data_IF_102960320152
#
_entry.id   IF_102960320152
#
_cell.length_a   1.000
_cell.length_b   1.000
_cell.length_c   1.000
_cell.angle_alpha   90.00
_cell.angle_beta   90.00
_cell.angle_gamma   90.00
#
_symmetry.space_group_name_H-M   'P 1'
#
loop_
_entity.id
_entity.type
_entity.pdbx_description
1 polymer ?
#
# COMPACT_ATOMS: atom_id res chain seq x y z
N UNK A 1 9.07 17.06 -25.19
CA UNK A 1 8.97 15.89 -25.33
C UNK A 1 10.61 15.28 -24.62
N UNK A 2 10.30 14.20 -24.15
CA UNK A 2 10.96 13.42 -23.53
C UNK A 2 12.29 13.20 -24.95
N UNK A 3 13.67 12.94 -24.25
CA UNK A 3 14.73 12.72 -25.67
C UNK A 3 15.68 11.37 -24.78
N UNK A 4 15.27 11.21 -23.52
CA UNK A 4 16.44 10.10 -23.45
C UNK A 4 15.54 9.40 -22.15
N UNK A 5 16.15 8.16 -21.51
CA UNK A 5 15.84 7.45 -20.20
C UNK A 5 15.78 8.31 -18.60
N UNK A 6 17.28 9.16 -18.83
CA UNK A 6 17.51 10.22 -18.26
C UNK A 6 16.92 11.63 -17.95
N UNK A 7 16.84 11.82 -19.04
CA UNK A 7 15.79 12.76 -19.38
C UNK A 7 14.47 12.51 -19.16
N UNK A 8 14.04 11.53 -18.48
CA UNK A 8 12.74 10.92 -18.17
C UNK A 8 12.77 11.11 -16.96
N UNK A 9 13.42 10.62 -16.34
CA UNK A 9 14.09 10.26 -14.96
C UNK A 9 13.69 11.51 -14.08
N UNK A 10 14.90 12.57 -14.59
CA UNK A 10 14.84 14.13 -14.32
C UNK A 10 13.65 14.95 -14.02
N UNK A 11 13.05 14.60 -14.79
CA UNK A 11 11.28 15.11 -15.72
C UNK A 11 10.62 14.69 -14.34
N UNK A 12 10.73 13.24 -14.25
CA UNK A 12 9.47 13.02 -12.93
C UNK A 12 10.10 13.28 -11.51
N UNK A 13 11.56 13.19 -11.23
CA UNK A 13 12.34 13.39 -10.37
C UNK A 13 12.40 15.49 -9.61
N UNK A 14 12.13 15.62 -10.58
CA UNK A 14 12.07 17.07 -10.85
C UNK A 14 10.54 17.83 -10.20
N UNK A 15 9.52 16.87 -11.03
CA UNK A 15 8.14 17.60 -11.44
C UNK A 15 7.76 17.72 -10.00
N UNK A 16 7.29 19.21 -9.67
CA UNK A 16 6.54 19.99 -8.66
C UNK A 16 5.11 19.75 -8.49
N UNK A 17 4.66 20.60 -9.75
CA UNK A 17 3.74 20.59 -10.36
C UNK A 17 2.97 20.46 -11.62
N UNK A 18 1.84 19.28 -11.95
CA UNK A 18 1.40 18.50 -12.78
C UNK A 18 2.09 17.47 -12.60
N UNK A 19 0.87 16.58 -13.34
CA UNK A 19 1.64 15.35 -13.78
C UNK A 19 2.71 15.18 -14.66
N UNK A 20 3.78 14.53 -14.78
CA UNK A 20 4.44 14.56 -16.13
C UNK A 20 4.28 13.22 -16.69
N UNK A 21 2.99 13.41 -17.49
CA UNK A 21 2.27 12.53 -18.61
C UNK A 21 3.43 12.29 -19.76
N UNK A 22 4.38 12.84 -20.41
CA UNK A 22 4.97 12.64 -21.01
C UNK A 22 6.42 11.69 -20.82
N UNK A 23 6.51 11.56 -19.63
CA UNK A 23 7.83 11.07 -18.83
C UNK A 23 7.35 9.77 -18.51
N UNK A 24 5.82 9.87 -18.01
CA UNK A 24 5.42 8.47 -17.77
C UNK A 24 5.18 7.48 -18.58
N UNK A 25 4.82 7.94 -19.42
CA UNK A 25 4.37 7.40 -20.68
C UNK A 25 5.41 7.06 -21.31
N UNK A 26 6.92 7.69 -21.57
CA UNK A 26 8.07 6.97 -21.95
C UNK A 26 8.54 5.98 -21.71
N UNK A 27 8.55 5.78 -20.21
CA UNK A 27 9.36 4.80 -19.51
C UNK A 27 7.88 3.59 -19.45
N UNK A 28 6.98 3.81 -19.34
CA UNK A 28 6.05 3.04 -19.58
C UNK A 28 5.98 1.58 -20.86
N UNK A 29 6.84 2.52 -21.96
CA UNK A 29 6.62 2.11 -23.46
C UNK A 29 8.18 1.58 -23.39
N UNK A 30 9.57 1.76 -22.61
CA UNK A 30 10.81 1.42 -22.70
C UNK A 30 10.28 -0.36 -22.48
N UNK A 31 11.50 -0.86 -22.73
CA UNK A 31 11.96 -2.02 -22.57
C UNK A 31 12.26 -1.87 -20.92
N UNK A 32 12.12 -3.41 -20.14
CA UNK A 32 12.54 -3.38 -18.80
C UNK A 32 14.01 -3.72 -18.71
N UNK A 33 14.36 -2.71 -18.45
CA UNK A 33 16.12 -2.57 -18.45
C UNK A 33 16.84 -2.44 -17.24
N UNK A 34 17.74 -3.05 -16.75
CA UNK A 34 18.25 -2.73 -15.37
C UNK A 34 18.13 -1.59 -14.93
N UNK A 35 18.62 -0.90 -15.46
CA UNK A 35 18.46 0.98 -14.72
C UNK A 35 17.18 1.48 -14.40
N UNK A 36 15.89 0.91 -15.37
CA UNK A 36 14.64 1.24 -14.83
C UNK A 36 14.44 0.22 -13.77
N UNK A 37 14.85 -0.84 -13.97
CA UNK A 37 14.05 -1.77 -12.48
C UNK A 37 14.96 -1.21 -10.98
N UNK A 38 15.95 -0.74 -11.15
CA UNK A 38 17.41 0.00 -10.01
C UNK A 38 16.39 1.44 -9.63
N UNK A 39 15.92 2.00 -10.46
CA UNK A 39 14.93 2.85 -10.65
C UNK A 39 13.47 2.82 -9.53
N UNK A 40 13.08 2.35 -10.17
CA UNK A 40 11.51 1.42 -9.89
C UNK A 40 11.79 0.98 -8.14
N UNK A 41 12.71 0.39 -7.81
CA UNK A 41 13.03 -0.50 -6.72
C UNK A 41 13.64 0.85 -5.75
N UNK A 42 14.25 1.65 -6.22
CA UNK A 42 14.87 3.14 -5.22
C UNK A 42 13.56 3.88 -4.93
N UNK A 43 13.05 3.92 -5.90
CA UNK A 43 11.92 4.99 -5.50
C UNK A 43 10.65 4.34 -4.57
N UNK A 44 10.29 3.20 -4.64
CA UNK A 44 9.80 2.39 -3.53
C UNK A 44 10.85 2.53 -2.41
N UNK A 45 11.41 1.74 -2.48
CA UNK A 45 12.16 1.82 -0.85
C UNK A 45 12.35 3.44 -0.36
N UNK A 46 11.99 4.59 -1.19
CA UNK A 46 12.79 6.02 -0.37
C UNK A 46 11.17 6.73 -1.04
N UNK A 47 10.17 5.87 -1.01
CA UNK A 47 9.14 7.02 -0.94
C UNK A 47 8.42 7.81 -0.13
N UNK A 48 9.19 7.41 1.32
CA UNK A 48 8.45 8.37 2.30
C UNK A 48 10.12 9.27 2.92
N UNK A 49 11.09 9.14 2.28
CA UNK A 49 12.29 9.33 2.63
C UNK A 49 12.52 10.88 1.78
N UNK A 50 12.78 11.99 3.08
CA UNK A 50 12.91 13.29 3.23
C UNK A 50 14.64 13.05 2.33
N UNK A 51 15.20 12.58 2.78
CA UNK A 51 16.81 13.25 2.13
C UNK A 51 16.06 12.47 0.27
N UNK A 52 15.43 11.61 0.26
CA UNK A 52 15.39 11.49 -1.59
C UNK A 52 14.22 12.30 -2.18
N UNK A 53 13.58 12.56 -1.81
CA UNK A 53 11.80 13.24 -2.58
C UNK A 53 11.65 14.65 -1.37
N UNK A 54 12.59 15.06 -0.32
CA UNK A 54 12.21 16.12 -0.13
C UNK A 54 12.85 17.42 -0.78
N UNK A 55 12.15 18.51 -1.09
CA UNK A 55 11.91 19.82 -2.13
C UNK A 55 12.44 20.71 -0.89
N UNK A 56 13.87 21.05 -0.21
CA UNK A 56 14.08 22.57 0.46
C UNK A 56 13.42 23.62 0.04
N UNK A 57 13.50 24.14 -1.25
CA UNK A 57 12.90 25.35 -2.26
C UNK A 57 12.17 25.08 -1.79
N UNK A 58 11.13 24.43 -1.77
CA UNK A 58 9.52 24.38 -1.91
C UNK A 58 8.94 24.44 -0.55
N UNK A 59 9.79 23.19 0.42
CA UNK A 59 9.41 22.57 1.64
C UNK A 59 8.31 21.43 1.40
N UNK A 60 7.98 20.52 0.22
CA UNK A 60 7.34 19.68 0.09
C UNK A 60 8.19 18.37 -0.22
N UNK A 61 7.24 17.39 0.31
CA UNK A 61 7.51 16.29 -0.74
C UNK A 61 7.30 15.76 -1.92
N UNK A 62 8.12 15.55 -2.93
CA UNK A 62 7.74 15.26 -4.26
C UNK A 62 7.17 14.01 -4.56
N UNK A 63 6.07 14.46 -5.64
CA UNK A 63 4.92 13.41 -6.57
C UNK A 63 6.21 12.23 -6.86
N UNK A 64 7.33 12.00 -7.10
CA UNK A 64 7.98 11.20 -7.46
C UNK A 64 7.94 9.51 -7.41
N UNK A 65 8.03 9.42 -6.20
CA UNK A 65 7.56 8.25 -5.94
C UNK A 65 6.25 7.57 -6.36
N UNK A 66 4.88 7.99 -6.46
CA UNK A 66 3.73 7.74 -7.38
C UNK A 66 3.85 7.68 -8.65
N UNK A 67 4.61 8.70 -9.12
CA UNK A 67 4.79 8.65 -10.63
C UNK A 67 5.61 7.26 -11.32
N UNK A 68 6.66 6.75 -10.63
CA UNK A 68 6.96 5.70 -10.16
C UNK A 68 6.37 4.44 -10.47
N UNK A 69 5.09 4.41 -8.98
CA UNK A 69 4.46 3.05 -9.38
C UNK A 69 3.23 3.39 -10.68
N UNK A 70 3.06 4.19 -11.13
CA UNK A 70 2.92 4.49 -11.88
C UNK A 70 3.18 3.51 -13.36
N UNK A 71 4.88 4.12 -13.45
CA UNK A 71 5.28 3.62 -14.26
C UNK A 71 5.29 1.91 -14.13
N UNK A 72 5.53 1.76 -12.75
CA UNK A 72 5.73 -0.31 -12.62
C UNK A 72 4.61 -1.14 -12.73
N UNK A 73 3.35 -0.46 -13.02
CA UNK A 73 2.24 -1.29 -13.91
C UNK A 73 2.59 -1.71 -15.13
N UNK A 74 4.02 -1.61 -15.85
CA UNK A 74 3.93 -2.30 -16.95
C UNK A 74 5.61 -3.07 -16.98
N UNK A 75 6.30 -3.11 -15.92
CA UNK A 75 7.39 -2.97 -15.33
C UNK A 75 7.43 -4.02 -13.91
N UNK A 76 6.25 -4.83 -13.82
CA UNK A 76 6.18 -5.95 -12.70
C UNK A 76 7.31 -6.68 -12.42
N UNK A 77 7.61 -7.19 -11.47
CA UNK A 77 9.25 -7.90 -11.37
C UNK A 77 9.09 -8.00 -9.60
N UNK A 78 9.80 -9.47 -9.15
CA UNK A 78 10.50 -9.78 -7.91
C UNK A 78 11.13 -9.33 -7.17
N UNK A 79 11.53 -8.31 -7.96
CA UNK A 79 12.43 -7.10 -6.99
C UNK A 79 11.56 -5.79 -5.95
N UNK A 80 10.37 -5.85 -6.89
CA UNK A 80 9.14 -5.04 -6.43
C UNK A 80 8.56 -5.41 -5.08
N UNK A 81 8.53 -6.60 -4.55
CA UNK A 81 7.73 -7.03 -3.70
C UNK A 81 8.01 -6.51 -2.16
N UNK A 82 9.30 -6.89 -1.54
CA UNK A 82 9.99 -5.88 -0.48
C UNK A 82 9.31 -4.81 -0.48
N UNK A 83 10.03 -3.84 -1.48
CA UNK A 83 9.61 -2.02 -1.66
C UNK A 83 8.37 -2.14 -1.37
N UNK A 84 7.75 -2.44 -2.37
CA UNK A 84 6.17 -2.09 -2.20
C UNK A 84 5.39 -2.84 -0.70
N UNK A 85 6.11 -3.73 -0.41
CA UNK A 85 5.09 -3.75 0.69
C UNK A 85 5.38 -3.01 2.05
N UNK A 86 6.20 -2.64 1.88
CA UNK A 86 7.15 -1.47 2.88
C UNK A 86 5.99 -0.52 2.55
N UNK A 87 5.74 0.03 1.43
CA UNK A 87 4.68 1.01 1.49
C UNK A 87 3.96 1.22 2.56
N UNK A 88 3.02 -0.15 2.68
CA UNK A 88 1.73 -0.07 4.01
C UNK A 88 2.47 0.07 5.15
N UNK A 89 4.08 0.28 5.32
CA UNK A 89 4.22 0.28 6.85
C UNK A 89 4.54 1.72 7.19
N UNK A 90 3.75 2.60 6.40
CA UNK A 90 4.49 3.92 6.75
C UNK A 90 2.96 4.73 7.32
N UNK A 91 2.52 5.29 8.45
CA UNK A 91 1.48 6.31 9.05
C UNK A 91 1.91 7.39 8.08
N UNK A 92 1.96 7.64 6.75
CA UNK A 92 1.61 8.78 6.32
C UNK A 92 0.62 8.95 5.18
N UNK A 93 -0.28 9.86 4.88
CA UNK A 93 -1.72 10.00 4.23
C UNK A 93 -1.40 10.27 3.09
N UNK A 94 -0.56 9.62 2.35
CA UNK A 94 -0.82 9.73 0.75
C UNK A 94 -2.12 8.81 -0.20
N UNK A 95 -3.29 9.28 -0.21
CA UNK A 95 -3.83 8.49 -0.24
C UNK A 95 -3.84 7.69 -1.65
N UNK A 96 -3.74 9.10 -2.61
CA UNK A 96 -2.95 8.15 -3.90
C UNK A 96 -1.81 7.26 -4.08
N UNK A 97 -1.15 7.51 -2.87
CA UNK A 97 -0.15 6.53 -2.81
C UNK A 97 -0.40 5.05 -2.45
N UNK A 98 -1.17 5.70 -1.33
CA UNK A 98 -1.80 3.86 -1.14
C UNK A 98 -2.64 3.02 -2.08
N UNK A 99 -3.34 3.95 -2.77
CA UNK A 99 -4.20 3.47 -3.76
C UNK A 99 -3.54 2.95 -4.49
N UNK A 100 -2.75 3.50 -5.45
CA UNK A 100 -1.80 2.79 -6.15
C UNK A 100 -0.75 1.87 -5.74
N UNK A 101 -0.81 1.98 -4.56
CA UNK A 101 0.18 0.45 -4.12
C UNK A 101 -0.89 -0.86 -4.08
N UNK A 102 -1.96 -0.52 -3.77
CA UNK A 102 -2.93 -1.86 -3.50
C UNK A 102 -2.87 -2.19 -5.10
N UNK A 103 -3.47 -1.01 -5.88
CA UNK A 103 -3.31 -1.48 -7.66
C UNK A 103 -2.16 -2.31 -8.12
N UNK A 104 -1.04 -2.16 -7.67
CA UNK A 104 0.29 -2.48 -7.78
C UNK A 104 0.38 -4.07 -7.16
N UNK A 105 -0.48 -3.94 -5.84
CA UNK A 105 -0.39 -5.48 -5.29
C UNK A 105 -0.97 -6.34 -5.86
N UNK A 106 -2.59 -5.95 -6.14
CA UNK A 106 -3.13 -7.20 -6.95
C UNK A 106 -2.44 -7.20 -8.24
N UNK A 107 -1.95 -6.00 -9.25
CA UNK A 107 -1.52 -6.87 -10.47
C UNK A 107 -0.01 -7.79 -10.13
N UNK A 108 0.62 -7.69 -9.13
CA UNK A 108 1.88 -7.96 -8.83
C UNK A 108 1.40 -9.91 -8.52
N UNK A 109 0.17 -10.10 -7.32
CA UNK A 109 -0.49 -10.57 -6.94
C UNK A 109 -1.15 -11.54 -8.23
N UNK A 110 -2.01 -11.01 -9.33
CA UNK A 110 -2.42 -11.82 -10.67
C UNK A 110 -1.24 -12.47 -11.62
N UNK A 111 -0.10 -11.93 -11.17
CA UNK A 111 1.33 -12.06 -12.43
C UNK A 111 2.26 -13.46 -11.27
N UNK A 112 2.29 -13.11 -10.30
CA UNK A 112 3.18 -13.93 -9.27
C UNK A 112 2.19 -14.47 -8.35
N UNK A 113 1.08 -15.57 -8.38
CA UNK A 113 0.02 -15.96 -7.00
C UNK A 113 0.88 -16.66 -6.32
N UNK A 114 1.65 -17.29 -6.65
CA UNK A 114 2.54 -18.14 -5.83
C UNK A 114 3.58 -17.13 -4.40
N UNK A 115 4.34 -16.66 -5.72
CA UNK A 115 5.75 -15.68 -5.14
C UNK A 115 5.28 -14.83 -4.48
N UNK A 116 4.57 -14.33 -4.99
CA UNK A 116 3.88 -12.77 -4.37
C UNK A 116 2.95 -12.84 -2.99
N UNK A 117 2.35 -13.59 -2.91
CA UNK A 117 1.21 -13.74 -2.15
C UNK A 117 2.03 -14.53 -0.75
N UNK A 118 2.42 -15.13 -1.28
CA UNK A 118 3.46 -16.19 -0.19
C UNK A 118 4.58 -15.01 0.41
N UNK A 119 4.71 -14.24 -0.29
CA UNK A 119 5.92 -12.35 0.64
C UNK A 119 4.56 -11.87 1.29
N UNK A 120 3.47 -11.70 0.74
CA UNK A 120 2.39 -10.88 1.55
C UNK A 120 2.28 -11.47 2.71
N UNK A 121 1.84 -13.08 2.71
CA UNK A 121 1.57 -13.60 3.68
C UNK A 121 2.96 -13.72 4.80
N UNK A 122 3.95 -13.96 4.45
CA UNK A 122 4.63 -13.52 5.73
C UNK A 122 5.31 -12.07 6.08
N UNK A 123 5.08 -11.62 5.41
CA UNK A 123 4.85 -9.82 5.76
C UNK A 123 3.34 -9.59 6.44
N UNK A 124 2.71 -10.19 6.51
CA UNK A 124 1.32 -10.27 7.33
C UNK A 124 1.54 -10.83 8.84
N UNK A 125 2.26 -11.95 8.45
CA UNK A 125 2.41 -12.92 9.96
C UNK A 125 3.18 -11.87 10.87
N UNK A 126 4.44 -11.53 9.96
CA UNK A 126 5.45 -10.63 10.42
C UNK A 126 5.25 -9.46 11.47
N UNK A 127 4.20 -8.55 10.79
CA UNK A 127 3.32 -7.45 11.71
C UNK A 127 2.41 -8.10 12.38
N UNK A 128 1.85 -9.23 12.09
CA UNK A 128 0.75 -9.41 13.68
C UNK A 128 1.99 -9.65 14.93
N UNK A 129 3.20 -10.48 14.45
CA UNK A 129 4.02 -10.93 15.36
C UNK A 129 4.84 -9.64 16.21
N UNK A 130 5.05 -8.73 15.50
CA UNK A 130 5.33 -7.50 15.79
C UNK A 130 4.68 -6.57 16.88
N UNK A 131 3.28 -6.54 16.56
CA UNK A 131 2.20 -5.70 17.20
C UNK A 131 2.19 -4.66 16.61
N UNK A 132 2.21 -4.66 15.09
CA UNK A 132 2.55 -3.57 14.60
C UNK A 132 0.78 -3.21 13.88
N UNK A 133 0.59 -1.82 14.01
CA UNK A 133 -0.81 -1.11 13.95
C UNK A 133 -1.47 -0.07 12.89
N UNK A 134 0.12 -0.39 12.09
CA UNK A 134 0.19 0.18 10.58
C UNK A 134 -0.91 -0.16 9.52
N UNK A 135 -1.30 0.43 9.05
CA UNK A 135 -2.31 -0.19 8.17
C UNK A 135 -1.64 -1.26 6.47
N UNK A 136 -0.84 -2.09 6.91
CA UNK A 136 -0.58 -3.46 6.09
C UNK A 136 -1.73 -4.31 5.71
N UNK A 137 -3.28 -3.85 6.04
CA UNK A 137 -4.00 -4.47 5.62
C UNK A 137 -4.59 -4.19 4.29
N UNK A 138 -3.63 -3.07 3.54
CA UNK A 138 -4.09 -2.81 2.35
C UNK A 138 -2.99 -4.02 1.25
N UNK A 139 -2.68 -4.74 2.02
CA UNK A 139 -1.33 -6.08 1.18
C UNK A 139 -2.73 -7.21 1.40
N UNK A 140 -4.07 -6.95 1.64
CA UNK A 140 -4.76 -8.35 1.61
C UNK A 140 -5.71 -8.45 0.16
N UNK A 141 -4.96 -7.03 -0.58
CA UNK A 141 -5.89 -7.43 -1.97
C UNK A 141 -4.99 -8.49 -2.60
N UNK A 142 -3.79 -9.02 -2.29
CA UNK A 142 -3.40 -9.78 -2.80
C UNK A 142 -3.79 -11.03 -2.87
N UNK A 143 -4.74 -11.52 -1.86
CA UNK A 143 -5.10 -12.53 -1.50
C UNK A 143 -6.61 -12.72 -2.37
N UNK A 144 -6.77 -12.17 -3.16
CA UNK A 144 -7.83 -12.21 -4.29
C UNK A 144 -7.51 -13.07 -5.39
N UNK A 145 -6.12 -13.66 -5.57
CA UNK A 145 -5.40 -14.48 -6.46
C UNK A 145 -4.54 -15.05 -6.05
N UNK A 146 -4.84 -16.22 -4.36
CA UNK A 146 -4.01 -16.77 -3.83
C UNK A 146 -4.53 -18.52 -4.01
N UNK A 147 -3.52 -18.77 -4.66
CA UNK A 147 -3.61 -20.29 -4.88
C UNK A 147 -4.32 -21.68 -4.00
N UNK A 148 -4.76 -22.29 -3.99
CA UNK A 148 -5.28 -23.66 -3.55
C UNK A 148 -4.99 -24.23 -2.25
N UNK A 149 -3.28 -24.21 -2.96
CA UNK A 149 -1.99 -24.74 -1.46
C UNK A 149 -1.66 -23.27 -0.58
N UNK A 150 -2.10 -22.36 -1.05
CA UNK A 150 -1.70 -21.26 0.14
C UNK A 150 -3.10 -20.81 1.12
N UNK A 151 -4.03 -21.79 1.04
CA UNK A 151 -5.32 -21.71 2.09
C UNK A 151 -5.29 -22.43 3.31
N UNK A 152 -4.07 -23.58 3.54
CA UNK A 152 -3.81 -24.27 4.72
C UNK A 152 -3.32 -22.65 5.75
N UNK A 153 -2.28 -22.01 4.73
CA UNK A 153 -1.43 -20.78 5.63
C UNK A 153 -2.31 -19.73 6.10
N UNK A 154 -2.97 -19.53 5.39
CA UNK A 154 -4.40 -18.05 4.91
C UNK A 154 -5.37 -18.05 6.46
N UNK A 155 -6.00 -19.46 6.78
CA UNK A 155 -6.69 -19.96 7.90
C UNK A 155 -5.52 -19.70 8.70
N UNK A 156 -4.91 -20.68 8.86
CA UNK A 156 -3.90 -20.61 10.30
C UNK A 156 -3.54 -18.97 11.01
N UNK A 157 -3.64 -17.69 9.86
CA UNK A 157 -3.41 -16.53 10.41
C UNK A 157 -4.54 -15.81 11.11
N UNK A 158 -5.61 -16.36 11.02
CA UNK A 158 -6.93 -16.11 11.82
C UNK A 158 -7.11 -16.48 13.31
N UNK A 159 -6.10 -18.01 13.20
CA UNK A 159 -5.82 -17.83 14.63
C UNK A 159 -4.59 -17.12 15.43
N UNK A 160 -4.01 -16.63 15.02
CA UNK A 160 -3.44 -15.69 15.65
C UNK A 160 -3.57 -14.43 16.18
N UNK A 161 -2.88 -14.60 17.89
CA UNK A 161 -3.53 -13.46 19.09
C UNK A 161 -2.72 -12.07 18.65
N UNK A 162 -3.33 -11.11 19.17
CA UNK A 162 -3.15 -9.27 18.34
C UNK A 162 -3.05 -9.27 17.04
N UNK A 163 -4.00 -9.96 16.33
CA UNK A 163 -4.17 -9.43 14.70
C UNK A 163 -5.41 -8.40 14.42
N UNK A 164 -4.62 -7.14 14.68
CA UNK A 164 -5.36 -5.80 14.53
C UNK A 164 -6.32 -5.69 13.44
N UNK A 165 -6.14 -6.22 12.45
CA UNK A 165 -7.00 -6.33 10.91
C UNK A 165 -7.95 -7.31 10.64
N UNK A 166 -8.20 -8.24 11.69
CA UNK A 166 -8.67 -9.26 11.72
C UNK A 166 -10.05 -9.07 10.97
N UNK A 167 -10.63 -8.07 11.37
CA UNK A 167 -12.37 -7.99 10.38
C UNK A 167 -11.67 -7.65 9.04
N UNK A 168 -10.66 -6.54 8.72
CA UNK A 168 -10.53 -6.75 7.01
C UNK A 168 -9.89 -8.10 6.18
N UNK A 169 -9.34 -8.70 7.34
CA UNK A 169 -9.28 -10.07 6.70
C UNK A 169 -10.24 -11.06 6.43
N UNK A 170 -11.20 -11.32 7.30
CA UNK A 170 -12.61 -11.85 6.89
C UNK A 170 -13.05 -11.52 6.25
N UNK A 171 -13.09 -10.31 5.62
CA UNK A 171 -14.51 -9.29 4.64
C UNK A 171 -13.69 -10.00 3.33
N UNK A 172 -12.09 -10.21 3.01
CA UNK A 172 -11.82 -10.34 1.77
C UNK A 172 -11.87 -12.00 1.71
N UNK A 173 -11.53 -12.76 2.92
CA UNK A 173 -12.19 -14.35 2.94
C UNK A 173 -13.13 -14.38 2.54
N UNK A 174 -13.90 -13.86 2.97
CA UNK A 174 -15.34 -14.03 2.75
C UNK A 174 -16.09 -13.55 1.26
N UNK A 175 -15.61 -12.50 0.89
CA UNK A 175 -15.29 -12.50 -0.56
C UNK A 175 -14.77 -13.66 -1.44
N UNK A 176 -13.87 -14.26 -0.96
CA UNK A 176 -13.31 -15.28 -2.23
C UNK A 176 -14.59 -16.50 -1.85
N UNK A 177 -15.60 -16.74 -1.07
CA UNK A 177 -16.38 -17.53 -0.84
C UNK A 177 -16.05 -19.04 -0.86
N UNK A 178 -14.97 -19.89 -0.07
CA UNK A 178 -14.46 -20.85 -0.66
C UNK A 178 -15.13 -21.82 0.76
N UNK A 179 -15.11 -23.01 0.48
CA UNK A 179 -15.93 -24.15 1.41
C UNK A 179 -15.45 -24.35 2.73
N UNK A 180 -13.55 -24.69 2.59
CA UNK A 180 -12.93 -24.45 3.48
C UNK A 180 -12.69 -23.48 4.58
N UNK A 181 -12.78 -21.46 3.73
CA UNK A 181 -13.09 -20.95 4.85
C UNK A 181 -14.31 -20.96 5.50
N UNK A 182 -15.53 -21.31 4.90
CA UNK A 182 -16.88 -21.00 6.31
C UNK A 182 -16.52 -22.16 7.09
N UNK A 183 -15.86 -23.48 6.75
CA UNK A 183 -15.84 -24.07 8.15
C UNK A 183 -14.86 -23.45 8.94
N UNK A 184 -13.64 -22.59 8.77
CA UNK A 184 -12.41 -21.63 9.20
C UNK A 184 -13.28 -20.96 10.27
N UNK A 185 -14.53 -20.04 9.57
CA UNK A 185 -15.38 -19.28 9.95
C UNK A 185 -16.09 -19.38 11.00
N UNK A 186 -16.83 -20.70 11.04
CA UNK A 186 -17.51 -21.44 11.73
C UNK A 186 -16.80 -21.88 13.26
N UNK A 187 -15.67 -22.13 13.32
CA UNK A 187 -14.71 -22.58 14.12
C UNK A 187 -14.34 -21.62 14.80
N UNK A 188 -13.86 -20.52 14.68
CA UNK A 188 -13.42 -19.40 15.35
C UNK A 188 -14.10 -18.24 15.68
N UNK A 189 -15.88 -18.26 15.11
CA UNK A 189 -16.81 -17.35 15.67
C UNK A 189 -16.80 -17.40 17.06
N UNK A 190 -16.95 -18.59 17.45
CA UNK A 190 -16.65 -18.70 19.30
C UNK A 190 -15.79 -17.74 19.94
N UNK A 191 -14.44 -17.94 19.14
CA UNK A 191 -13.49 -16.36 19.81
C UNK A 191 -13.79 -14.77 19.82
N UNK A 192 -14.68 -15.02 19.16
CA UNK A 192 -14.98 -13.53 19.00
C UNK A 192 -16.71 -12.75 19.72
N UNK A 193 -17.29 -14.01 20.08
CA UNK A 193 -18.48 -13.70 20.88
C UNK A 193 -18.44 -12.12 22.06
N UNK A 194 -19.09 -11.24 21.40
CA UNK A 194 -19.19 -9.95 22.12
C UNK A 194 -18.93 -8.96 21.51
N UNK A 195 -17.69 -9.55 20.81
CA UNK A 195 -17.11 -8.26 20.02
C UNK A 195 -17.44 -8.25 18.09
N UNK A 196 -17.15 -7.26 17.94
CA UNK A 196 -17.94 -6.97 16.46
C UNK A 196 -17.47 -7.88 15.05
N UNK A 197 -16.27 -7.75 15.15
CA UNK A 197 -15.84 -9.15 14.57
C UNK A 197 -16.83 -10.09 14.48
N UNK A 198 -17.62 -11.33 15.45
CA UNK A 198 -18.40 -11.75 15.55
C UNK A 198 -19.80 -11.44 14.84
N UNK A 199 -19.99 -10.35 14.46
CA UNK A 199 -21.31 -9.99 13.65
C UNK A 199 -20.18 -9.93 12.24
N UNK A 200 -19.69 -9.89 11.80
CA UNK A 200 -19.14 -9.59 10.65
C UNK A 200 -18.76 -11.50 10.33
N UNK A 201 -18.38 -12.19 10.56
CA UNK A 201 -18.37 -13.39 10.97
C UNK A 201 -19.55 -14.31 10.84
N UNK A 202 -20.62 -14.21 11.32
CA UNK A 202 -22.03 -14.46 11.20
C UNK A 202 -22.46 -14.04 9.85
N UNK A 203 -22.16 -12.60 9.67
CA UNK A 203 -22.61 -12.40 8.40
C UNK A 203 -21.92 -13.09 7.06
N UNK A 204 -20.71 -13.31 6.88
CA UNK A 204 -20.04 -13.95 5.47
C UNK A 204 -20.54 -15.55 5.67
N UNK A 205 -20.81 -16.28 7.00
CA UNK A 205 -20.99 -17.44 7.37
C UNK A 205 -22.81 -17.40 6.70
N UNK A 206 -23.49 -16.77 6.85
CA UNK A 206 -24.76 -16.80 6.19
C UNK A 206 -25.07 -16.49 4.75
N UNK A 207 -24.10 -15.57 4.42
CA UNK A 207 -23.54 -15.43 3.31
C UNK A 207 -23.34 -16.81 2.41
N UNK A 208 -22.36 -17.39 2.89
CA UNK A 208 -21.96 -18.56 2.34
C UNK A 208 -22.64 -19.65 2.45
N UNK A 209 -23.56 -20.08 3.32
CA UNK A 209 -24.73 -20.87 3.52
C UNK A 209 -26.15 -20.38 2.40
N UNK A 210 -25.85 -19.48 1.81
CA UNK A 210 -27.33 -19.05 1.20
C UNK A 210 -28.26 -18.62 1.43
N UNK A 211 -28.14 -17.72 3.00
CA UNK A 211 -28.73 -17.12 3.74
C UNK A 211 -29.20 -15.37 3.55
N UNK A 212 -28.10 -14.77 2.82
CA UNK A 212 -28.17 -13.55 1.72
C UNK A 212 -28.31 -13.43 0.74
N UNK A 213 -29.67 -13.07 -0.18
CA UNK A 213 -29.80 -13.42 -1.27
C UNK A 213 -29.09 -11.95 -1.91
N UNK A 214 -28.86 -10.64 -1.40
CA UNK A 214 -28.21 -9.71 -2.05
C UNK A 214 -26.71 -9.46 -2.30
N UNK A 215 -25.94 -10.58 -1.34
CA UNK A 215 -24.59 -10.21 -1.40
C UNK A 215 -24.45 -10.18 -2.61
N UNK A 216 -22.86 -8.50 -2.63
CA UNK A 216 -22.50 -8.50 -4.17
C UNK A 216 -21.17 -8.91 -3.40
N UNK A 217 -20.55 -9.73 -4.17
CA UNK A 217 -19.07 -10.09 -4.22
C UNK A 217 -18.06 -9.30 -4.19
N UNK A 218 -17.09 -8.84 -3.63
CA UNK A 218 -16.22 -7.93 -3.61
C UNK A 218 -15.14 -8.39 -4.41
N UNK A 219 -14.79 -7.30 -5.28
CA UNK A 219 -13.61 -7.89 -6.51
C UNK A 219 -12.14 -7.15 -5.88
N UNK A 220 -11.28 -7.43 -6.22
CA UNK A 220 -9.86 -7.00 -6.01
C UNK A 220 -10.15 -5.39 -7.16
N UNK A 221 -9.36 -4.41 -6.35
CA UNK A 221 -9.47 -3.25 -6.75
C UNK A 221 -8.64 -2.98 -7.98
N UNK A 222 -7.49 -4.17 -8.56
CA UNK A 222 -7.42 -4.07 -9.97
C UNK A 222 -7.75 -4.18 -10.86
N UNK A 223 -9.18 -4.60 -10.74
CA UNK A 223 -9.74 -5.23 -11.65
C UNK A 223 -11.30 -4.17 -11.83
N UNK A 224 -11.62 -3.42 -10.88
CA UNK A 224 -12.25 -1.77 -10.64
C UNK A 224 -11.48 -1.18 -11.52
N UNK A 225 -10.12 -0.81 -10.86
CA UNK A 225 -9.51 0.49 -11.49
C UNK A 225 -9.76 0.49 -12.96
N UNK A 226 -9.52 1.60 -13.81
CA UNK A 226 -9.49 1.89 -15.06
C UNK A 226 -8.04 1.51 -15.41
N UNK A 227 -7.64 0.51 -16.43
CA UNK A 227 -6.73 0.07 -17.17
C UNK A 227 -5.78 1.36 -17.38
N UNK A 228 -6.60 2.41 -18.20
CA UNK A 228 -5.95 3.28 -19.04
C UNK A 228 -5.58 4.33 -17.92
N UNK A 229 -4.51 4.43 -17.10
CA UNK A 229 -3.64 5.26 -15.91
C UNK A 229 -3.47 6.82 -16.43
N UNK A 230 -3.90 7.25 -17.66
CA UNK A 230 -4.11 8.56 -17.54
C UNK A 230 -5.82 9.12 -17.12
N UNK A 231 -7.01 8.24 -17.61
CA UNK A 231 -8.28 9.06 -17.23
C UNK A 231 -8.00 8.45 -15.96
N UNK A 232 -7.64 7.74 -15.08
CA UNK A 232 -7.76 7.63 -13.56
C UNK A 232 -7.26 8.67 -12.90
N UNK A 233 -5.90 9.29 -13.41
CA UNK A 233 -4.95 10.68 -12.40
C UNK A 233 -5.44 12.12 -13.69
N UNK A 234 -6.21 11.99 -14.62
CA UNK A 234 -6.30 13.22 -15.04
C UNK A 234 -7.48 13.75 -14.41
N UNK A 235 -8.45 12.87 -13.79
CA UNK A 235 -9.50 13.55 -12.76
C UNK A 235 -9.33 14.12 -11.39
N UNK A 236 -7.83 13.74 -11.15
CA UNK A 236 -7.43 14.23 -9.70
C UNK A 236 -5.73 15.53 -10.05
N UNK A 237 -6.25 15.62 -11.47
CA UNK A 237 -5.14 16.65 -11.48
C UNK A 237 -5.01 18.07 -10.90
N UNK A 238 -6.52 18.54 -10.57
CA UNK A 238 -6.50 19.66 -9.23
C UNK A 238 -5.58 19.15 -8.16
N UNK A 239 -5.66 18.08 -7.52
CA UNK A 239 -4.75 17.76 -6.79
C UNK A 239 -2.87 17.92 -6.77
N UNK A 240 -2.80 17.75 -8.38
CA UNK A 240 -1.19 18.14 -9.03
C UNK A 240 -1.28 19.60 -9.08
N UNK A 241 -1.87 20.56 -8.97
CA UNK A 241 -2.11 21.81 -9.99
C UNK A 241 -1.07 23.22 -8.92
N UNK A 242 -1.14 23.02 -7.15
CA UNK A 242 -0.85 23.55 -6.61
C UNK A 242 0.62 22.96 -6.17
N UNK A 243 1.36 23.70 -5.27
CA UNK A 243 2.74 23.05 -4.96
C UNK A 243 2.55 22.99 -3.53
N UNK A 244 1.13 22.49 -3.16
CA UNK A 244 0.98 22.11 -1.88
C UNK A 244 1.27 20.32 -1.99
N UNK A 245 1.88 19.91 -0.82
CA UNK A 245 2.11 18.56 -0.63
C UNK A 245 0.27 17.59 -0.74
N UNK A 246 0.49 16.47 -0.95
CA UNK A 246 -0.73 15.39 -0.40
C UNK A 246 -0.41 15.04 0.79
N UNK A 247 0.85 15.15 1.24
CA UNK A 247 1.35 14.44 2.46
C UNK A 247 0.80 16.07 3.45
N UNK A 248 0.01 16.04 4.24
CA UNK A 248 0.31 16.90 5.73
C UNK A 248 1.43 16.80 6.62
N UNK A 249 2.55 17.62 6.73
CA UNK A 249 3.54 17.61 7.16
C UNK A 249 3.01 17.03 8.84
N UNK A 250 3.37 15.85 8.84
CA UNK A 250 3.05 15.89 10.68
C UNK A 250 3.73 17.00 11.46
N UNK A 251 2.64 17.22 12.36
CA UNK A 251 2.78 18.87 12.72
C UNK A 251 3.96 19.32 13.36
N UNK A 252 4.53 20.37 12.05
CA UNK A 252 5.86 21.35 12.41
C UNK A 252 5.86 21.43 13.94
N UNK A 253 6.75 20.50 14.73
CA UNK A 253 7.05 20.82 15.79
C UNK A 253 7.84 21.90 16.32
N UNK A 254 7.63 22.91 17.06
CA UNK A 254 7.78 23.96 17.20
C UNK A 254 9.22 24.30 17.83
N UNK A 255 9.78 25.10 17.74
CA UNK A 255 11.27 24.40 18.63
C UNK A 255 10.73 25.02 20.28
N UNK A 256 9.50 25.50 20.26
CA UNK A 256 9.44 25.64 21.72
C UNK A 256 8.59 24.41 22.50
N UNK A 257 7.90 23.82 21.40
CA UNK A 257 6.90 22.28 22.00
C UNK A 257 7.73 21.14 22.82
N UNK A 258 7.43 20.76 23.73
CA UNK A 258 7.44 19.67 24.36
C UNK A 258 8.23 18.52 23.47
N UNK A 259 9.06 18.42 23.72
CA UNK A 259 10.20 16.98 22.82
C UNK A 259 9.52 16.01 22.65
N UNK A 260 9.32 15.45 21.79
CA UNK A 260 8.54 13.95 21.44
C UNK A 260 9.15 13.24 21.61
N UNK A 261 10.46 13.19 22.14
CA UNK A 261 11.37 11.76 23.07
C UNK A 261 11.00 11.20 24.40
N UNK A 262 9.85 12.33 25.04
CA UNK A 262 9.24 12.22 26.51
C UNK A 262 10.46 12.64 27.38
N UNK A 263 11.51 13.56 26.39
CA UNK A 263 12.30 14.18 27.99
C UNK A 263 11.97 15.18 29.00
N UNK A 264 10.49 15.30 28.77
CA UNK A 264 9.75 16.76 29.28
C UNK A 264 10.29 18.27 28.90
N UNK A 265 11.39 17.99 27.50
CA UNK A 265 12.59 19.69 27.83
C UNK A 265 11.42 20.47 26.55
N UNK A 266 12.32 21.64 26.01
CA UNK A 266 11.37 22.00 24.71
C UNK A 266 12.51 21.29 23.32
N UNK A 267 11.40 21.44 22.66
CA UNK A 267 12.32 20.33 21.44
C UNK A 267 13.68 21.05 21.55
N UNK A 268 13.88 22.57 21.10
CA UNK A 268 14.95 23.19 20.61
C UNK A 268 16.20 22.68 21.58
N UNK A 269 16.01 22.63 22.65
CA UNK A 269 16.68 22.13 23.77
C UNK A 269 17.51 20.69 24.23
N UNK A 270 16.67 19.84 23.16
CA UNK A 270 16.63 18.43 23.58
C UNK A 270 17.14 18.05 21.76
N UNK A 271 16.32 17.11 21.45
CA UNK A 271 16.59 16.66 19.79
C UNK A 271 17.60 16.92 19.29
N UNK A 272 16.79 18.53 19.37
CA UNK A 272 17.56 19.57 18.10
C UNK A 272 18.40 20.21 18.07
N UNK A 273 19.17 20.14 19.80
CA UNK A 273 20.55 20.74 20.05
C UNK A 273 21.67 19.24 20.22
N UNK A 274 20.59 18.11 20.03
CA UNK A 274 22.31 16.93 19.37
C UNK A 274 22.31 16.37 18.25
N UNK A 275 21.42 17.43 17.25
CA UNK A 275 21.49 17.26 15.41
C UNK A 275 22.99 18.18 15.33
N UNK A 276 23.28 18.56 15.84
CA UNK A 276 24.87 19.46 15.83
C UNK A 276 25.87 19.01 16.17
#
# INVERSE_FOLDING_TARGET
>A
MIRSTEHAFETIDTQLKGIPYEAIDFLRNQENSEELRKKLVFAFTNAYNGEAYYSDEYRVMLPAPLWYCIVAEKHLSEELFEPLLELFTVEEDWDLMNEQAVYLAGLLARKYPEQFVDKVLGFIEENIKSDNKKPYLYCFEALYYATEEQFDRIHSILDKENFHWVDHYIRVLGDLQRNNTLQKFKEILPKFEGKHTAVELQYYIDVMEGKVSDFQKGTAFCEMRDAEWKNHYQQMEHIFASSESPVEQGTKINRNDPCPCGSGKKYKQCCLKNMS
#
